data_IF_818354332929
#
_entry.id   IF_818354332929
#
_cell.length_a   1.000
_cell.length_b   1.000
_cell.length_c   1.000
_cell.angle_alpha   90.00
_cell.angle_beta   90.00
_cell.angle_gamma   90.00
#
_symmetry.space_group_name_H-M   'P 1'
#
loop_
_entity.id
_entity.type
_entity.pdbx_description
1 polymer ?
#
# COMPACT_ATOMS: atom_id res chain seq x y z
N UNK A 1 10.30 2.68 25.13
CA UNK A 1 8.68 2.81 24.09
C UNK A 1 9.68 3.51 23.08
N UNK A 2 9.72 3.58 22.13
CA UNK A 2 9.87 4.96 20.76
C UNK A 2 8.23 4.74 20.65
N UNK A 3 8.10 6.24 21.00
CA UNK A 3 6.65 6.73 20.37
C UNK A 3 6.71 5.92 18.99
N UNK A 4 5.21 5.04 18.45
CA UNK A 4 5.31 4.74 17.28
C UNK A 4 5.35 6.09 16.10
N UNK A 5 6.39 6.62 15.65
CA UNK A 5 5.84 7.90 14.79
C UNK A 5 5.17 6.97 13.81
N UNK A 6 3.63 7.61 14.34
CA UNK A 6 2.77 7.17 13.16
C UNK A 6 2.75 8.37 11.94
N UNK A 7 3.96 8.10 11.34
CA UNK A 7 3.97 9.15 10.24
C UNK A 7 2.88 8.42 8.99
N UNK A 8 2.23 9.35 8.56
CA UNK A 8 1.11 9.18 7.12
C UNK A 8 1.72 9.44 5.96
N UNK A 9 1.65 8.70 4.61
CA UNK A 9 1.85 8.90 3.68
C UNK A 9 0.44 8.85 2.61
N UNK A 10 0.08 10.00 1.87
CA UNK A 10 -1.36 10.09 1.29
C UNK A 10 -1.18 9.99 -0.14
N UNK A 11 -1.50 8.49 -0.34
CA UNK A 11 -1.47 8.34 -1.81
C UNK A 11 -2.30 8.46 -2.74
N UNK A 12 -2.31 9.39 -4.06
CA UNK A 12 -3.21 9.91 -4.50
C UNK A 12 -3.73 9.24 -6.27
N UNK A 13 -4.51 9.19 -6.42
CA UNK A 13 -4.84 8.13 -7.94
C UNK A 13 -5.07 9.51 -8.70
N UNK A 14 -5.41 8.60 -10.04
CA UNK A 14 -5.65 9.31 -11.33
C UNK A 14 -6.95 10.36 -11.06
N UNK A 15 -7.56 9.63 -10.77
CA UNK A 15 -8.98 10.04 -10.23
C UNK A 15 -9.31 11.15 -9.55
N UNK A 16 -7.85 11.70 -8.54
CA UNK A 16 -8.46 12.05 -7.60
C UNK A 16 -8.87 11.49 -6.02
N UNK A 17 -8.85 10.22 -5.91
CA UNK A 17 -9.28 9.85 -4.37
C UNK A 17 -7.52 9.18 -3.13
N UNK A 18 -8.08 9.94 -2.17
CA UNK A 18 -6.96 9.79 -1.35
C UNK A 18 -7.18 8.99 -0.33
N UNK A 19 -6.01 8.08 -0.49
CA UNK A 19 -5.66 7.01 0.43
C UNK A 19 -4.66 7.74 1.66
N UNK A 20 -4.75 7.86 3.06
CA UNK A 20 -3.33 8.06 3.67
C UNK A 20 -3.65 6.86 4.50
N UNK A 21 -2.57 6.50 4.55
CA UNK A 21 -1.72 5.29 5.10
C UNK A 21 -0.59 5.18 5.88
N UNK A 22 -0.47 4.67 6.46
CA UNK A 22 0.57 4.30 7.67
C UNK A 22 2.06 4.32 6.92
N UNK A 23 2.94 5.04 7.01
CA UNK A 23 4.82 4.96 6.44
C UNK A 23 4.98 3.23 6.10
N UNK A 24 4.91 2.87 7.75
CA UNK A 24 5.44 1.22 7.47
C UNK A 24 4.52 0.43 6.75
N UNK A 25 3.06 0.38 6.27
CA UNK A 25 2.62 0.11 5.97
C UNK A 25 3.18 0.37 4.03
N UNK A 26 3.16 1.62 3.87
CA UNK A 26 3.51 1.80 2.25
C UNK A 26 5.31 1.84 2.21
N UNK A 27 5.96 1.34 3.44
CA UNK A 27 7.29 1.28 2.82
C UNK A 27 7.42 -0.31 2.59
N UNK A 28 6.25 -0.75 2.33
CA UNK A 28 6.36 -2.87 1.89
C UNK A 28 6.64 -2.67 0.51
N UNK A 29 6.10 -1.25 -0.03
CA UNK A 29 6.62 -1.40 -2.10
C UNK A 29 7.78 -0.59 -1.92
N UNK A 30 8.68 -1.00 -2.56
CA UNK A 30 9.74 -0.16 -2.62
C UNK A 30 9.97 1.17 -3.44
N UNK A 31 9.05 1.29 -4.31
CA UNK A 31 9.07 2.33 -5.07
C UNK A 31 7.98 3.35 -4.37
N UNK A 32 7.20 2.99 -3.16
CA UNK A 32 6.37 4.13 -2.22
C UNK A 32 7.39 4.73 -1.69
N UNK A 33 8.27 3.63 -0.71
CA UNK A 33 9.47 4.57 -0.39
C UNK A 33 11.12 5.30 -0.62
N UNK A 34 11.07 4.88 -2.05
CA UNK A 34 11.83 5.65 -2.37
C UNK A 34 11.31 6.47 -3.38
N UNK A 35 9.93 7.25 -2.64
CA UNK A 35 8.93 8.44 -3.78
C UNK A 35 9.68 9.60 -2.77
N UNK A 36 9.86 11.09 -3.61
CA UNK A 36 9.78 11.96 -2.64
C UNK A 36 8.57 12.32 -1.82
N UNK A 37 7.31 11.51 -1.52
CA UNK A 37 6.62 11.66 -0.80
C UNK A 37 6.71 11.47 0.27
N UNK A 38 7.88 10.39 0.40
CA UNK A 38 8.44 9.86 1.75
C UNK A 38 9.22 10.12 2.71
N UNK A 39 9.23 11.90 2.79
CA UNK A 39 10.30 12.32 3.47
C UNK A 39 10.05 12.36 4.90
N UNK A 40 11.41 11.81 6.08
CA UNK A 40 10.68 12.19 7.60
C UNK A 40 10.19 12.82 7.91
N UNK A 41 9.14 13.34 8.91
CA UNK A 41 8.54 14.55 9.78
C UNK A 41 7.75 15.35 9.14
N UNK A 42 7.33 14.67 7.49
CA UNK A 42 5.91 15.45 6.63
C UNK A 42 4.94 14.26 6.34
N UNK A 43 3.64 14.90 6.20
CA UNK A 43 2.74 13.99 5.46
C UNK A 43 2.74 14.14 3.88
N UNK A 44 3.72 13.70 3.47
CA UNK A 44 4.19 13.83 2.17
C UNK A 44 2.95 13.04 1.34
N UNK A 45 2.72 13.15 -0.24
CA UNK A 45 1.75 13.01 -0.65
C UNK A 45 2.33 12.69 -1.76
N UNK A 46 1.95 11.12 -3.07
CA UNK A 46 2.37 10.47 -3.65
C UNK A 46 1.54 10.58 -4.63
N UNK A 47 1.54 11.05 -6.07
CA UNK A 47 0.55 10.47 -7.16
C UNK A 47 0.82 9.58 -8.18
N UNK A 48 -0.03 8.89 -8.09
CA UNK A 48 0.11 7.19 -8.95
C UNK A 48 -1.10 7.40 -10.06
N UNK A 49 -0.33 6.94 -11.28
CA UNK A 49 -0.76 6.86 -12.38
C UNK A 49 -1.95 5.68 -12.42
N UNK A 50 -2.63 5.52 -11.98
CA UNK A 50 -4.04 4.19 -11.53
C UNK A 50 -5.23 4.82 -10.75
N UNK A 51 -6.38 4.59 -11.37
CA UNK A 51 -7.56 4.75 -10.82
C UNK A 51 -8.04 4.23 -9.29
N UNK A 52 -8.97 4.53 -9.28
CA UNK A 52 -8.79 4.90 -7.54
C UNK A 52 -9.36 3.32 -7.01
N UNK A 53 -9.60 2.60 -7.62
CA UNK A 53 -10.53 1.00 -7.17
C UNK A 53 -9.04 0.48 -7.88
N UNK A 54 -8.33 0.58 -8.33
CA UNK A 54 -7.27 -0.33 -8.34
C UNK A 54 -6.25 -0.03 -6.93
N UNK A 55 -6.38 1.71 -6.64
CA UNK A 55 -5.82 2.18 -6.01
C UNK A 55 -5.55 1.69 -4.43
N UNK A 56 -7.43 1.85 -4.28
CA UNK A 56 -7.78 0.66 -3.18
C UNK A 56 -7.56 -0.35 -3.20
N UNK A 57 -7.42 -1.39 -3.69
CA UNK A 57 -7.50 -2.54 -3.90
C UNK A 57 -5.45 -2.87 -3.37
N UNK A 58 -4.93 -2.09 -4.11
CA UNK A 58 -2.72 -1.86 -3.79
C UNK A 58 -3.10 -1.61 -2.37
N UNK A 59 -3.63 -0.61 -1.68
CA UNK A 59 -3.69 -0.28 -0.09
C UNK A 59 -4.45 -1.00 0.80
N UNK A 60 -5.50 -1.46 0.16
CA UNK A 60 -5.96 -2.99 1.24
C UNK A 60 -5.06 -4.49 1.27
N UNK A 61 -4.11 -4.40 0.31
CA UNK A 61 -3.15 -5.63 0.18
C UNK A 61 -2.11 -5.15 1.15
N UNK A 62 -1.57 -3.99 1.01
CA UNK A 62 -0.76 -3.20 1.57
C UNK A 62 -0.68 -3.88 3.28
N UNK A 63 -2.09 -3.27 3.61
CA UNK A 63 -2.75 -3.66 4.58
C UNK A 63 -2.54 -4.83 5.34
N UNK A 64 -2.69 -5.85 4.32
CA UNK A 64 -3.06 -7.90 4.77
C UNK A 64 -1.83 -8.12 4.79
N UNK A 65 -0.69 -7.44 4.18
CA UNK A 65 0.36 -7.97 3.78
C UNK A 65 1.26 -7.85 5.38
N UNK A 66 0.84 -6.12 5.78
CA UNK A 66 1.49 -5.48 7.05
C UNK A 66 0.62 -6.51 8.39
N UNK A 67 -0.28 -7.18 7.87
CA UNK A 67 -0.85 -7.92 8.81
C UNK A 67 -0.57 -9.17 9.33
N UNK A 68 -0.30 -9.76 7.94
CA UNK A 68 -0.39 -10.94 7.92
C UNK A 68 1.24 -11.56 7.97
N UNK A 69 2.17 -10.87 7.48
CA UNK A 69 3.74 -11.08 7.07
C UNK A 69 4.07 -12.27 8.51
N UNK A 70 4.23 -11.58 9.86
CA UNK A 70 4.78 -12.71 10.73
C UNK A 70 3.60 -13.68 10.91
N UNK A 71 2.58 -13.90 10.18
CA UNK A 71 1.48 -15.29 10.68
C UNK A 71 1.92 -16.21 9.64
N UNK A 72 2.61 -15.89 8.65
CA UNK A 72 3.52 -17.05 7.79
C UNK A 72 4.12 -17.99 8.19
N UNK A 73 5.30 -17.45 9.10
CA UNK A 73 6.35 -18.37 9.93
C UNK A 73 5.58 -18.99 11.07
N UNK A 74 4.49 -18.40 11.92
CA UNK A 74 3.66 -18.75 12.85
C UNK A 74 2.90 -19.75 12.99
N UNK A 75 2.52 -20.08 11.57
CA UNK A 75 1.59 -21.32 11.08
C UNK A 75 0.44 -21.14 11.29
N UNK A 76 0.12 -19.64 11.50
CA UNK A 76 -1.39 -19.52 11.69
C UNK A 76 -2.22 -19.47 10.05
N UNK A 77 -3.61 -19.27 10.34
CA UNK A 77 -4.39 -19.40 9.05
C UNK A 77 -4.37 -17.79 8.79
N UNK A 78 -4.55 -18.02 6.95
CA UNK A 78 -4.34 -16.35 6.64
C UNK A 78 -5.61 -16.74 5.86
N UNK A 79 -6.63 -15.69 6.03
CA UNK A 79 -7.51 -15.17 5.05
C UNK A 79 -7.21 -15.52 3.39
N UNK A 80 -8.15 -15.74 2.92
CA UNK A 80 -7.79 -15.30 1.23
C UNK A 80 -8.03 -14.02 0.98
N UNK A 81 -7.04 -13.20 0.48
CA UNK A 81 -7.05 -12.08 -0.27
C UNK A 81 -8.32 -11.81 -1.28
N UNK A 82 -9.12 -11.79 -1.69
CA UNK A 82 -10.40 -11.53 -3.02
C UNK A 82 -9.68 -10.27 -3.93
N UNK A 83 -9.33 -10.51 -5.00
CA UNK A 83 -8.97 -9.72 -5.66
C UNK A 83 -10.29 -9.53 -6.50
N UNK A 84 -10.93 -8.55 -6.84
CA UNK A 84 -12.15 -8.38 -8.15
C UNK A 84 -11.86 -9.04 -9.42
N UNK A 85 -12.50 -9.57 -9.78
CA UNK A 85 -11.74 -9.95 -11.51
C UNK A 85 -11.41 -9.03 -12.71
N UNK A 86 -12.53 -8.22 -12.54
CA UNK A 86 -12.18 -7.10 -13.56
C UNK A 86 -11.24 -5.86 -13.59
N UNK A 87 -10.10 -6.07 -12.46
CA UNK A 87 -9.55 -5.19 -12.20
C UNK A 87 -7.84 -6.25 -12.17
N UNK A 88 -8.54 -7.58 -12.45
CA UNK A 88 -7.20 -8.35 -12.28
C UNK A 88 -5.94 -8.09 -13.04
N UNK A 89 -6.25 -8.16 -14.36
CA UNK A 89 -5.13 -7.72 -15.14
C UNK A 89 -4.49 -6.63 -14.72
N UNK A 90 -5.47 -5.72 -14.93
CA UNK A 90 -4.73 -3.71 -14.36
C UNK A 90 -4.12 -3.66 -12.64
N UNK A 91 -4.45 -5.01 -12.37
CA UNK A 91 -4.03 -4.53 -11.17
C UNK A 91 -2.66 -5.54 -10.95
N UNK A 92 -2.36 -6.35 -11.66
CA UNK A 92 -1.26 -7.17 -11.63
C UNK A 92 0.08 -5.95 -12.50
N UNK A 93 -0.44 -5.71 -13.49
CA UNK A 93 0.70 -4.09 -14.00
C UNK A 93 0.91 -3.45 -12.67
N UNK A 94 0.05 -2.58 -11.93
CA UNK A 94 0.80 -1.53 -11.45
C UNK A 94 1.00 -1.96 -9.83
N UNK A 95 1.05 -3.38 -9.42
CA UNK A 95 1.69 -4.21 -8.12
C UNK A 95 2.96 -4.07 -8.70
N UNK A 96 3.42 -4.79 -10.24
CA UNK A 96 4.34 -5.00 -10.78
C UNK A 96 5.49 -3.88 -10.53
N UNK A 97 4.77 -2.77 -10.52
CA UNK A 97 4.97 -1.52 -10.89
C UNK A 97 5.63 -0.65 -9.61
N UNK A 98 4.68 -1.15 -8.80
CA UNK A 98 4.46 -0.85 -7.18
C UNK A 98 6.00 -2.24 -6.39
N UNK A 99 6.54 -2.89 -7.03
CA UNK A 99 7.39 -3.60 -6.51
C UNK A 99 6.62 -4.47 -5.59
N UNK A 100 5.27 -4.89 -5.40
CA UNK A 100 4.91 -5.84 -4.70
C UNK A 100 3.97 -6.65 -4.80
#
# INVERSE_FOLDING_TARGET
MSLLNTEFVTLVSSDNFKFVISKDVASISSVLRNSQGFEEGKTGKIKLDMDGDILECIVEYLYYHYKYKDSVTEGKDIPEFNIPTHLALELLVKADYLDI
#
